data_IF_972028366504
#
_entry.id   IF_972028366504
#
_cell.length_a   1.000
_cell.length_b   1.000
_cell.length_c   1.000
_cell.angle_alpha   90.00
_cell.angle_beta   90.00
_cell.angle_gamma   90.00
#
_symmetry.space_group_name_H-M   'P 1'
#
loop_
_entity.id
_entity.type
_entity.pdbx_description
1 polymer ?
#
# COMPACT_ATOMS: atom_id res chain seq x y z
N UNK A 1 -24.74 59.09 -12.40
CA UNK A 1 -23.08 59.33 -12.39
C UNK A 1 -22.20 58.80 -13.59
N UNK A 2 -22.43 58.29 -14.56
CA UNK A 2 -21.66 57.58 -15.84
C UNK A 2 -20.55 58.16 -16.46
N UNK A 3 -19.58 57.61 -15.37
CA UNK A 3 -18.43 58.42 -16.18
C UNK A 3 -17.58 57.35 -17.05
N UNK A 4 -17.73 57.93 -17.87
CA UNK A 4 -17.32 57.03 -19.53
C UNK A 4 -15.87 56.32 -19.28
N UNK A 5 -16.55 55.46 -19.52
CA UNK A 5 -15.84 53.93 -19.60
C UNK A 5 -14.49 54.42 -20.67
N UNK A 6 -13.33 54.66 -20.53
CA UNK A 6 -12.37 54.93 -21.70
C UNK A 6 -11.36 54.11 -21.66
N UNK A 7 -11.52 52.99 -23.22
CA UNK A 7 -10.38 52.35 -23.63
C UNK A 7 -9.01 53.29 -24.37
N UNK A 8 -8.07 53.04 -23.62
CA UNK A 8 -7.16 53.83 -23.99
C UNK A 8 -6.07 52.72 -24.76
N UNK A 9 -5.63 53.25 -25.95
CA UNK A 9 -4.79 52.23 -26.62
C UNK A 9 -3.43 53.05 -25.99
N UNK A 10 -2.80 52.07 -25.45
CA UNK A 10 -1.69 52.04 -25.27
C UNK A 10 -0.43 51.79 -26.64
N UNK A 11 0.00 52.60 -27.14
CA UNK A 11 1.18 52.31 -28.39
C UNK A 11 2.26 51.33 -27.79
N UNK A 12 2.04 50.35 -28.88
CA UNK A 12 3.01 49.06 -28.45
C UNK A 12 3.25 47.97 -27.04
N UNK A 13 2.00 48.06 -26.16
CA UNK A 13 2.10 47.22 -24.91
C UNK A 13 0.51 46.70 -25.02
N UNK A 14 -0.43 47.75 -25.44
CA UNK A 14 -1.98 47.12 -25.38
C UNK A 14 -3.02 47.91 -25.30
N UNK A 15 -4.23 47.77 -24.85
CA UNK A 15 -5.43 48.04 -24.35
C UNK A 15 -5.53 48.61 -22.93
N UNK A 16 -5.72 49.77 -22.33
CA UNK A 16 -5.62 50.04 -20.54
C UNK A 16 -7.44 50.43 -20.69
N UNK A 17 -8.17 49.96 -19.58
CA UNK A 17 -9.82 50.54 -19.20
C UNK A 17 -9.19 51.59 -18.17
N UNK A 18 -9.77 51.96 -17.46
CA UNK A 18 -9.86 53.62 -16.87
C UNK A 18 -9.72 52.93 -15.41
N UNK A 19 -9.27 53.43 -14.43
CA UNK A 19 -9.82 53.30 -12.70
C UNK A 19 -10.18 51.45 -12.12
N UNK A 20 -10.99 51.13 -11.99
CA UNK A 20 -10.97 50.33 -11.48
C UNK A 20 -12.74 49.07 -12.26
N UNK A 21 -11.99 49.96 -13.60
CA UNK A 21 -13.31 49.43 -15.23
C UNK A 21 -12.63 48.16 -15.47
N UNK A 22 -13.88 47.00 -15.65
CA UNK A 22 -14.06 45.73 -16.00
C UNK A 22 -14.40 44.99 -17.43
N UNK A 23 -13.81 44.00 -18.14
CA UNK A 23 -14.24 43.99 -19.71
C UNK A 23 -15.13 43.19 -19.42
N UNK A 24 -16.57 42.94 -19.57
CA UNK A 24 -17.46 41.78 -19.22
C UNK A 24 -18.37 41.49 -20.78
N UNK A 25 -18.81 40.24 -20.13
CA UNK A 25 -19.63 39.20 -20.85
C UNK A 25 -20.82 38.63 -20.77
N UNK A 26 -22.33 39.33 -21.23
CA UNK A 26 -23.04 39.19 -21.42
C UNK A 26 -23.68 39.81 -20.19
N UNK A 27 -23.81 39.53 -18.95
CA UNK A 27 -24.02 40.08 -17.93
C UNK A 27 -22.89 40.60 -16.33
N UNK A 28 -23.22 40.68 -15.56
CA UNK A 28 -22.06 41.34 -14.44
C UNK A 28 -21.22 39.93 -13.99
N UNK A 29 -21.55 38.87 -14.31
CA UNK A 29 -21.20 37.63 -13.63
C UNK A 29 -19.58 37.04 -14.14
N UNK A 30 -19.82 37.34 -15.49
CA UNK A 30 -18.79 37.09 -16.46
C UNK A 30 -17.96 38.03 -16.90
N UNK A 31 -16.75 38.08 -16.00
CA UNK A 31 -15.61 39.68 -16.50
C UNK A 31 -14.07 39.51 -16.09
N UNK A 32 -13.35 40.03 -16.52
CA UNK A 32 -11.80 40.21 -16.57
C UNK A 32 -11.72 41.53 -15.77
N UNK A 33 -10.96 41.67 -14.63
CA UNK A 33 -10.77 42.56 -14.12
C UNK A 33 -9.45 42.73 -12.70
N UNK A 34 -8.98 43.67 -12.35
CA UNK A 34 -8.53 43.30 -11.48
C UNK A 34 -8.88 44.32 -9.67
N UNK A 35 -8.41 43.47 -8.91
CA UNK A 35 -9.78 44.00 -7.58
C UNK A 35 -8.81 44.09 -6.67
N UNK A 36 -7.68 43.99 -6.95
CA UNK A 36 -6.74 44.79 -6.07
C UNK A 36 -5.31 45.16 -6.97
N UNK A 37 -4.40 45.71 -6.64
CA UNK A 37 -3.29 46.06 -7.00
C UNK A 37 -1.84 44.70 -7.54
N UNK A 38 -1.93 44.13 -8.55
CA UNK A 38 -1.33 43.37 -8.92
C UNK A 38 -1.87 41.82 -8.80
N UNK A 39 -3.06 41.94 -8.69
CA UNK A 39 -4.01 40.83 -9.11
C UNK A 39 -4.74 40.98 -10.39
N UNK A 40 -4.86 39.43 -11.22
CA UNK A 40 -5.59 39.51 -12.28
C UNK A 40 -6.65 38.76 -11.83
N UNK A 41 -8.13 38.71 -11.83
CA UNK A 41 -9.66 38.49 -11.93
C UNK A 41 -9.94 37.43 -12.66
N UNK A 42 -10.33 36.69 -13.02
CA UNK A 42 -11.59 35.95 -14.11
C UNK A 42 -12.44 35.05 -13.40
N UNK A 43 -13.39 35.94 -13.25
CA UNK A 43 -15.28 35.41 -12.88
C UNK A 43 -15.48 35.23 -14.20
N UNK A 44 -16.22 33.89 -13.18
CA UNK A 44 -17.45 33.31 -13.94
C UNK A 44 -18.44 32.46 -13.15
N UNK A 45 -19.39 32.76 -13.43
CA UNK A 45 -20.93 32.34 -12.41
C UNK A 45 -21.32 30.73 -12.40
N UNK A 46 -20.07 29.86 -13.33
CA UNK A 46 -20.45 28.04 -12.95
C UNK A 46 -19.03 27.66 -13.38
N UNK A 47 -18.26 28.47 -14.45
CA UNK A 47 -17.34 27.70 -14.96
C UNK A 47 -16.63 28.23 -15.90
N UNK A 48 -14.70 28.64 -15.40
CA UNK A 48 -14.19 29.05 -16.47
C UNK A 48 -13.09 27.87 -17.67
N UNK A 49 -13.37 27.77 -18.47
CA UNK A 49 -13.15 26.55 -19.52
C UNK A 49 -11.55 26.81 -20.05
N UNK A 50 -10.85 26.24 -20.12
CA UNK A 50 -9.83 26.47 -20.92
C UNK A 50 -9.79 24.94 -21.78
N UNK A 51 -10.31 25.26 -23.26
CA UNK A 51 -10.01 24.04 -23.62
C UNK A 51 -8.85 23.90 -24.38
N UNK A 52 -7.60 23.84 -23.96
CA UNK A 52 -6.01 23.44 -24.80
C UNK A 52 -5.93 22.42 -24.46
N UNK A 53 -4.82 21.94 -25.45
CA UNK A 53 -4.11 20.30 -25.52
C UNK A 53 -2.92 20.71 -24.34
N UNK A 54 -2.57 21.40 -24.01
CA UNK A 54 -1.20 21.65 -23.10
C UNK A 54 -1.76 23.26 -22.24
N UNK A 55 -1.93 23.48 -20.70
CA UNK A 55 -1.73 24.32 -19.99
C UNK A 55 -0.96 24.19 -19.47
N UNK A 56 -0.21 25.60 -19.33
CA UNK A 56 0.96 25.80 -18.38
C UNK A 56 1.05 26.61 -17.25
N UNK A 57 0.96 26.45 -16.08
CA UNK A 57 0.64 27.66 -15.06
C UNK A 57 2.47 27.37 -14.08
N UNK A 58 3.21 28.51 -14.02
CA UNK A 58 4.34 28.85 -13.58
C UNK A 58 4.28 29.38 -11.72
N UNK A 59 3.04 29.59 -11.52
CA UNK A 59 2.87 29.79 -10.03
C UNK A 59 2.23 29.00 -9.28
N UNK A 60 2.15 29.15 -7.95
CA UNK A 60 1.09 28.00 -6.97
C UNK A 60 -0.13 28.21 -7.75
N UNK A 61 -0.65 26.47 -7.90
CA UNK A 61 -1.73 26.79 -7.83
C UNK A 61 -3.04 26.25 -6.63
N UNK A 62 -3.69 26.85 -6.17
CA UNK A 62 -4.54 26.60 -4.94
C UNK A 62 -5.99 26.25 -5.26
N UNK A 63 -6.24 25.07 -4.46
CA UNK A 63 -7.68 24.82 -5.24
C UNK A 63 -8.08 24.23 -4.02
N UNK A 64 -9.74 24.08 -3.46
CA UNK A 64 -10.45 24.13 -2.79
C UNK A 64 -10.32 22.32 -1.88
N UNK A 65 -10.60 22.17 -0.84
CA UNK A 65 -10.03 21.10 -0.24
C UNK A 65 -11.01 20.16 -0.84
N UNK A 66 -12.09 19.98 -1.09
CA UNK A 66 -13.04 19.23 -1.88
C UNK A 66 -13.56 18.14 -0.52
N UNK A 67 -13.95 16.97 -1.25
CA UNK A 67 -14.57 16.03 -0.62
C UNK A 67 -13.98 14.66 -1.40
N UNK A 68 -14.50 12.97 -0.69
CA UNK A 68 -14.34 11.98 -1.33
C UNK A 68 -15.55 12.04 -2.83
N UNK A 69 -16.45 12.61 -2.48
CA UNK A 69 -17.38 12.63 -3.60
C UNK A 69 -17.81 13.56 -4.68
N UNK A 70 -16.60 14.78 -3.62
CA UNK A 70 -16.33 16.21 -4.95
C UNK A 70 -14.90 15.97 -4.78
N UNK A 71 -13.83 15.49 -5.02
CA UNK A 71 -12.51 15.84 -5.16
C UNK A 71 -12.27 17.11 -6.00
N UNK A 72 -11.17 18.36 -5.39
CA UNK A 72 -10.31 19.09 -5.68
C UNK A 72 -10.02 19.27 -6.97
N UNK A 73 -9.92 18.12 -7.20
CA UNK A 73 -8.89 17.55 -8.47
C UNK A 73 -9.40 16.41 -9.05
N UNK A 74 -10.09 16.35 -10.34
CA UNK A 74 -10.92 15.59 -10.89
C UNK A 74 -10.94 15.37 -12.26
N UNK A 75 -11.49 14.17 -13.17
CA UNK A 75 -11.42 14.38 -14.05
C UNK A 75 -12.83 14.61 -14.76
N UNK A 76 -13.20 15.48 -16.01
CA UNK A 76 -14.17 15.53 -16.86
C UNK A 76 -15.46 14.84 -16.95
N UNK A 77 -15.08 13.09 -16.55
CA UNK A 77 -16.15 12.82 -16.79
C UNK A 77 -15.92 11.81 -15.91
N UNK A 78 -15.38 11.86 -14.86
CA UNK A 78 -15.74 11.03 -13.17
C UNK A 78 -15.24 11.98 -12.28
N UNK A 79 -16.40 13.10 -11.89
CA UNK A 79 -16.19 14.33 -11.28
C UNK A 79 -15.80 13.85 -9.68
N UNK A 80 -15.71 12.15 -9.76
CA UNK A 80 -16.08 11.73 -8.11
C UNK A 80 -14.74 10.65 -7.98
N UNK A 81 -13.54 10.46 -8.57
CA UNK A 81 -12.48 10.08 -8.53
C UNK A 81 -11.48 11.18 -8.39
N UNK A 82 -10.42 11.35 -7.55
CA UNK A 82 -9.66 12.64 -7.64
C UNK A 82 -9.15 12.12 -6.39
N UNK A 83 -8.18 13.50 -6.13
CA UNK A 83 -7.74 13.94 -4.89
C UNK A 83 -8.61 15.29 -4.05
N UNK A 84 -8.50 14.95 -2.37
CA UNK A 84 -9.26 16.08 -1.75
C UNK A 84 -8.14 15.70 -0.66
N UNK A 85 -8.17 17.52 0.37
CA UNK A 85 -7.08 17.70 1.31
C UNK A 85 -8.73 17.25 2.34
N UNK A 86 -8.50 16.30 3.49
CA UNK A 86 -9.02 15.66 4.67
C UNK A 86 -8.94 16.90 5.57
N UNK A 87 -9.62 17.40 5.61
CA UNK A 87 -9.75 18.57 7.22
C UNK A 87 -9.15 18.26 8.20
N UNK A 88 -9.79 16.50 8.76
CA UNK A 88 -9.46 16.36 10.38
C UNK A 88 -8.08 16.10 10.28
N UNK A 89 -7.22 15.86 9.86
CA UNK A 89 -5.78 15.83 9.77
C UNK A 89 -4.82 15.96 8.64
N UNK A 90 -4.87 16.83 7.77
CA UNK A 90 -4.13 17.49 6.50
C UNK A 90 -3.22 15.91 5.77
N UNK A 91 -4.43 14.93 5.69
CA UNK A 91 -3.88 13.97 4.63
C UNK A 91 -4.79 14.25 3.70
N UNK A 92 -3.71 13.92 2.16
CA UNK A 92 -4.39 14.14 0.96
C UNK A 92 -5.49 12.51 0.43
N UNK A 93 -6.39 12.68 0.39
CA UNK A 93 -7.46 11.37 0.47
C UNK A 93 -7.40 11.38 -0.96
N UNK A 94 -7.12 10.09 -1.57
CA UNK A 94 -7.20 9.61 -2.68
C UNK A 94 -8.76 8.93 -2.77
N UNK A 95 -9.89 9.47 -3.71
CA UNK A 95 -11.05 8.90 -3.85
C UNK A 95 -11.05 8.50 -4.87
N UNK A 96 -11.63 7.06 -5.40
CA UNK A 96 -12.72 6.46 -6.40
C UNK A 96 -13.56 5.95 -6.28
N UNK A 97 -14.70 6.66 -7.51
CA UNK A 97 -16.14 6.64 -7.76
C UNK A 97 -16.80 7.29 -6.02
N UNK A 98 -16.28 8.39 -5.52
CA UNK A 98 -16.88 8.66 -4.07
C UNK A 98 -16.60 8.93 -3.24
N UNK A 99 -15.43 7.53 -2.84
CA UNK A 99 -14.92 7.03 -1.35
C UNK A 99 -13.53 7.27 -1.78
N UNK A 100 -13.06 7.55 -0.44
CA UNK A 100 -11.47 7.56 0.06
C UNK A 100 -10.94 5.70 -0.21
N UNK A 101 -10.28 5.81 -0.87
CA UNK A 101 -9.24 4.37 -0.79
C UNK A 101 -8.33 4.41 0.01
N UNK A 102 -7.35 5.01 0.25
CA UNK A 102 -5.84 5.71 0.44
C UNK A 102 -5.90 7.21 1.12
N UNK A 103 -4.91 7.17 2.11
CA UNK A 103 -4.88 8.82 2.60
C UNK A 103 -3.50 9.09 2.47
N UNK A 104 -2.84 10.00 2.44
CA UNK A 104 -1.33 10.42 2.06
C UNK A 104 -1.36 11.26 3.62
N UNK A 105 -0.36 11.14 4.16
CA UNK A 105 -0.23 11.61 5.59
C UNK A 105 1.32 11.79 5.64
N UNK A 106 1.65 13.01 6.73
CA UNK A 106 2.75 13.24 7.31
C UNK A 106 3.32 11.85 8.43
N UNK A 107 2.51 10.93 8.56
CA UNK A 107 3.54 9.96 9.54
C UNK A 107 2.82 8.37 8.83
N UNK A 108 2.19 8.29 7.69
CA UNK A 108 1.82 7.25 7.36
C UNK A 108 1.08 7.34 6.22
N UNK A 109 0.93 6.03 5.23
CA UNK A 109 0.43 6.02 4.07
C UNK A 109 -0.57 4.72 4.36
N UNK A 110 -2.09 4.99 4.68
CA UNK A 110 -2.72 4.29 5.17
C UNK A 110 -4.11 4.14 4.06
N UNK A 111 -4.29 3.18 4.90
CA UNK A 111 -5.62 2.68 3.54
C UNK A 111 -7.13 3.17 4.83
N UNK A 112 -8.15 3.43 4.27
CA UNK A 112 -9.58 3.97 4.27
C UNK A 112 -10.31 3.11 5.72
N UNK A 113 -10.31 1.98 5.34
CA UNK A 113 -10.48 0.77 5.71
C UNK A 113 -9.69 -0.11 6.42
N UNK A 114 -9.80 -0.54 7.34
CA UNK A 114 -8.60 -1.91 8.27
C UNK A 114 -8.82 -3.00 7.55
N UNK A 115 -8.01 -3.90 7.25
CA UNK A 115 -7.95 -5.38 7.20
C UNK A 115 -8.58 -5.01 5.14
N UNK A 116 -8.94 -4.09 4.65
CA UNK A 116 -9.73 -4.22 3.26
C UNK A 116 -8.70 -4.17 1.96
N UNK A 117 -7.88 -3.73 1.88
CA UNK A 117 -7.10 -3.11 0.79
C UNK A 117 -5.72 -4.38 1.12
N UNK A 118 -5.24 -4.60 -0.33
CA UNK A 118 -3.68 -5.30 -0.48
C UNK A 118 -2.89 -4.04 -0.83
N UNK A 119 -1.66 -4.42 -0.76
CA UNK A 119 -0.51 -3.85 -1.20
C UNK A 119 -0.22 -4.51 -3.02
N UNK A 120 -0.68 -4.66 -3.77
CA UNK A 120 -0.65 -4.73 -5.36
C UNK A 120 -1.18 -6.19 -5.37
N UNK A 121 -0.66 -7.23 -6.35
CA UNK A 121 -1.94 -8.28 -7.21
C UNK A 121 -0.65 -9.32 -7.57
N UNK A 122 -1.20 -10.26 -7.58
CA UNK A 122 -0.30 -11.19 -8.43
C UNK A 122 0.29 -11.03 -9.23
N UNK A 123 -0.25 -10.33 -10.51
CA UNK A 123 0.07 -9.63 -11.91
C UNK A 123 0.72 -8.31 -11.45
N UNK A 124 0.49 -7.60 -10.48
CA UNK A 124 1.27 -6.64 -10.45
C UNK A 124 2.07 -6.02 -8.78
N UNK A 125 3.03 -7.26 -8.56
CA UNK A 125 3.58 -6.97 -7.64
C UNK A 125 4.72 -5.69 -7.46
N UNK A 126 4.88 -5.63 -5.89
CA UNK A 126 6.15 -4.79 -5.80
C UNK A 126 7.48 -5.44 -5.99
N UNK A 127 8.16 -5.14 -6.40
CA UNK A 127 9.68 -5.14 -6.60
C UNK A 127 10.53 -5.86 -5.27
N UNK A 128 10.59 -4.47 -4.69
CA UNK A 128 11.28 -4.73 -3.09
C UNK A 128 10.34 -3.85 -2.62
N UNK A 129 10.55 -4.14 -1.18
CA UNK A 129 9.86 -3.16 0.42
C UNK A 129 11.18 -2.75 1.00
N UNK A 130 11.77 -1.40 1.03
CA UNK A 130 12.75 -1.17 1.92
C UNK A 130 12.48 -0.41 3.13
N UNK A 131 12.73 -1.24 4.30
CA UNK A 131 12.06 -0.70 5.83
C UNK A 131 13.37 -0.79 6.38
N UNK A 132 13.04 -0.45 7.78
CA UNK A 132 14.01 -0.09 9.16
C UNK A 132 13.81 -1.51 10.02
N UNK A 133 12.39 -2.04 9.76
CA UNK A 133 12.36 -2.91 10.70
C UNK A 133 11.45 -4.05 9.97
N UNK A 134 10.99 -5.03 10.67
CA UNK A 134 9.75 -6.25 9.43
C UNK A 134 8.88 -5.43 9.86
N UNK A 135 7.88 -6.40 9.00
CA UNK A 135 6.19 -6.09 9.10
C UNK A 135 5.75 -6.31 10.27
N UNK A 136 4.57 -5.66 10.56
CA UNK A 136 3.84 -6.27 11.95
C UNK A 136 2.89 -7.30 11.68
N UNK A 137 2.91 -8.42 11.87
CA UNK A 137 1.68 -9.32 11.90
C UNK A 137 0.57 -9.13 12.86
N UNK A 138 -0.31 -8.97 12.88
CA UNK A 138 -1.69 -8.90 14.20
C UNK A 138 -1.75 -10.29 14.56
N UNK A 139 -1.37 -10.69 15.77
CA UNK A 139 -1.67 -12.05 16.56
C UNK A 139 -2.21 -11.67 18.01
N UNK A 140 -3.29 -11.10 18.45
CA UNK A 140 -4.41 -10.88 19.58
C UNK A 140 -4.79 -12.23 19.62
N UNK A 141 -4.92 -12.73 20.99
CA UNK A 141 -5.49 -14.16 20.92
C UNK A 141 -7.07 -13.76 21.08
N UNK A 142 -7.51 -12.38 21.10
CA UNK A 142 -9.12 -11.89 21.06
C UNK A 142 -9.44 -12.56 19.44
N UNK A 143 -8.69 -12.46 18.40
CA UNK A 143 -8.74 -12.32 17.29
C UNK A 143 -8.70 -14.07 16.37
N UNK A 144 -8.51 -14.53 17.63
CA UNK A 144 -8.04 -16.25 16.95
C UNK A 144 -9.30 -17.47 18.28
N UNK A 145 -8.92 -18.47 16.89
CA UNK A 145 -10.20 -19.21 17.44
C UNK A 145 -9.36 -20.56 17.40
N UNK A 146 -9.90 -21.57 18.06
CA UNK A 146 -9.64 -23.35 18.02
C UNK A 146 -7.62 -23.19 18.20
N UNK A 147 -7.25 -22.27 19.53
CA UNK A 147 -5.67 -22.57 19.60
C UNK A 147 -5.72 -23.98 20.33
N UNK A 148 -5.19 -24.89 19.55
CA UNK A 148 -4.20 -25.82 20.25
C UNK A 148 -2.52 -26.19 19.99
N UNK A 149 -2.16 -26.46 20.68
CA UNK A 149 -0.26 -26.97 20.25
C UNK A 149 -0.39 -27.46 19.29
N UNK A 150 0.94 -27.11 18.30
CA UNK A 150 1.27 -27.39 16.99
C UNK A 150 1.25 -28.72 16.89
N UNK A 151 0.78 -29.29 15.93
CA UNK A 151 0.85 -30.31 15.45
C UNK A 151 1.79 -30.44 14.31
N UNK A 152 2.29 -29.46 13.93
CA UNK A 152 3.95 -29.35 13.10
C UNK A 152 5.16 -29.31 13.71
N UNK A 153 6.18 -29.76 13.83
CA UNK A 153 7.28 -29.65 14.74
C UNK A 153 8.62 -30.69 13.80
N UNK A 154 9.33 -31.31 14.64
CA UNK A 154 10.78 -32.14 14.04
C UNK A 154 10.52 -32.58 13.39
N UNK A 155 9.17 -33.93 13.11
CA UNK A 155 8.97 -34.02 11.85
C UNK A 155 9.52 -33.62 10.75
N UNK A 156 7.74 -32.62 10.68
CA UNK A 156 7.60 -31.76 9.46
C UNK A 156 8.45 -30.91 9.02
N UNK A 157 9.63 -30.20 10.21
CA UNK A 157 10.81 -29.81 9.60
C UNK A 157 11.72 -30.36 9.24
N UNK A 158 12.10 -31.29 9.47
CA UNK A 158 13.49 -33.06 8.57
C UNK A 158 12.61 -32.69 7.24
N UNK A 159 11.52 -32.89 6.89
CA UNK A 159 10.86 -33.64 5.63
C UNK A 159 10.59 -32.33 4.78
N UNK A 160 10.86 -31.15 4.96
CA UNK A 160 11.83 -30.08 4.03
C UNK A 160 12.62 -30.55 3.25
N UNK A 161 12.80 -29.15 2.09
CA UNK A 161 13.81 -29.53 1.40
C UNK A 161 14.27 -28.00 1.38
N UNK A 162 15.09 -27.89 1.73
CA UNK A 162 15.99 -26.70 1.58
C UNK A 162 16.87 -26.76 0.51
N UNK A 163 16.20 -25.55 -0.74
CA UNK A 163 17.45 -25.46 -1.95
C UNK A 163 17.54 -23.86 -2.30
N UNK A 164 19.17 -23.74 -2.92
CA UNK A 164 19.55 -22.87 -4.02
C UNK A 164 18.65 -22.34 -4.97
N UNK A 165 18.33 -21.46 -5.21
CA UNK A 165 18.10 -20.98 -6.38
C UNK A 165 18.56 -19.49 -7.39
N UNK A 166 18.24 -19.11 -8.30
CA UNK A 166 18.13 -18.33 -8.84
C UNK A 166 17.18 -18.02 -9.70
N UNK A 167 16.45 -16.19 -10.02
CA UNK A 167 15.37 -16.25 -10.84
C UNK A 167 15.40 -16.67 -12.39
N UNK A 168 14.84 -16.80 -12.89
CA UNK A 168 14.93 -16.90 -14.47
C UNK A 168 14.56 -15.59 -15.04
N UNK A 169 14.40 -14.60 -14.36
CA UNK A 169 14.31 -13.30 -14.59
C UNK A 169 14.43 -12.10 -13.87
N UNK A 170 15.55 -11.14 -14.07
CA UNK A 170 15.77 -10.36 -13.02
C UNK A 170 16.72 -10.94 -11.98
N UNK A 171 17.85 -12.26 -12.60
CA UNK A 171 18.34 -12.77 -11.78
C UNK A 171 19.31 -11.35 -10.75
N UNK A 172 19.62 -11.37 -9.63
CA UNK A 172 19.74 -10.94 -8.97
C UNK A 172 20.89 -11.21 -7.75
N UNK A 173 21.11 -12.77 -8.04
CA UNK A 173 22.21 -13.38 -7.37
C UNK A 173 21.21 -14.81 -6.87
N UNK A 174 22.23 -15.60 -6.19
CA UNK A 174 21.42 -16.79 -5.72
C UNK A 174 20.82 -16.93 -4.12
N UNK A 175 19.53 -17.44 -4.06
CA UNK A 175 18.52 -17.06 -3.43
C UNK A 175 18.39 -18.61 -2.28
N UNK A 176 18.03 -18.32 -0.95
CA UNK A 176 17.84 -20.11 -0.39
C UNK A 176 16.25 -19.82 -0.16
N UNK A 177 15.74 -20.79 -0.41
CA UNK A 177 14.45 -21.23 0.26
C UNK A 177 13.86 -22.20 0.21
N UNK A 178 12.48 -22.48 -0.06
CA UNK A 178 11.78 -23.74 -0.57
C UNK A 178 10.96 -23.66 -2.19
N UNK A 179 11.22 -24.72 -2.42
CA UNK A 179 10.01 -24.79 -3.65
C UNK A 179 8.56 -24.90 -3.05
N UNK A 180 7.44 -24.11 -3.66
CA UNK A 180 6.10 -23.77 -3.01
C UNK A 180 5.25 -25.40 -3.42
N UNK A 181 5.71 -26.18 -4.75
CA UNK A 181 5.02 -27.58 -4.99
C UNK A 181 5.44 -28.27 -3.38
N UNK A 182 6.71 -28.44 -3.90
CA UNK A 182 7.31 -29.46 -2.84
C UNK A 182 6.84 -29.46 -1.05
N UNK A 183 6.73 -27.64 -0.77
CA UNK A 183 6.32 -27.79 0.56
C UNK A 183 4.84 -28.30 0.65
N UNK A 184 3.89 -28.25 -0.44
CA UNK A 184 2.54 -29.02 -0.28
C UNK A 184 2.61 -30.45 -0.40
N UNK A 185 3.39 -31.21 -0.89
CA UNK A 185 3.40 -32.49 -0.62
C UNK A 185 3.65 -32.62 0.81
N UNK A 186 5.09 -31.95 1.19
CA UNK A 186 5.01 -32.83 2.66
C UNK A 186 3.99 -32.40 3.55
N UNK A 187 3.37 -30.59 3.39
CA UNK A 187 2.06 -31.06 4.40
C UNK A 187 1.02 -31.94 3.90
N UNK A 188 0.77 -32.58 2.79
CA UNK A 188 -0.05 -33.51 2.69
C UNK A 188 0.52 -35.03 3.10
N UNK A 189 1.74 -35.48 3.27
CA UNK A 189 2.28 -36.68 4.50
C UNK A 189 1.86 -36.04 5.92
N UNK A 190 1.30 -34.84 6.27
CA UNK A 190 1.35 -34.56 7.19
C UNK A 190 -0.45 -34.18 8.01
N UNK A 191 -1.09 -34.87 7.32
CA UNK A 191 -2.77 -34.93 7.18
C UNK A 191 -3.14 -33.52 6.70
N UNK A 192 -2.21 -32.96 6.31
CA UNK A 192 -2.76 -31.39 5.99
C UNK A 192 -3.24 -31.62 4.23
N UNK A 193 -4.20 -32.26 3.36
CA UNK A 193 -4.58 -32.14 2.44
C UNK A 193 -5.04 -30.87 1.58
N UNK A 194 -5.72 -30.18 2.26
CA UNK A 194 -6.61 -28.89 1.14
C UNK A 194 -5.72 -27.89 1.75
N UNK A 195 -5.32 -27.18 0.21
CA UNK A 195 -4.45 -26.13 0.26
C UNK A 195 -5.36 -25.06 1.03
N UNK A 196 -6.46 -24.98 1.06
CA UNK A 196 -7.08 -23.59 1.60
C UNK A 196 -7.34 -23.63 3.10
N UNK A 197 -6.36 -25.07 3.82
CA UNK A 197 -6.77 -25.01 5.13
C UNK A 197 -4.87 -24.05 5.05
N UNK A 198 -3.94 -24.26 4.18
CA UNK A 198 -2.70 -24.13 4.57
C UNK A 198 -2.47 -22.55 3.93
N UNK A 199 -2.04 -21.78 4.91
CA UNK A 199 -1.54 -20.19 5.10
C UNK A 199 -0.68 -20.02 5.04
N UNK A 200 0.28 -21.06 4.89
CA UNK A 200 1.89 -20.82 4.41
C UNK A 200 2.09 -20.62 2.80
N UNK A 201 0.93 -21.36 1.61
CA UNK A 201 0.84 -21.46 0.88
C UNK A 201 -0.19 -20.85 -0.02
N UNK A 202 0.13 -19.65 -1.06
CA UNK A 202 -0.52 -18.53 -1.70
C UNK A 202 -0.76 -19.12 -3.06
N UNK A 203 -2.13 -19.45 -3.82
CA UNK A 203 -1.98 -19.70 -5.00
C UNK A 203 -2.66 -18.52 -5.63
N UNK A 204 -2.65 -18.03 -6.97
CA UNK A 204 -3.06 -17.40 -7.81
C UNK A 204 -3.93 -17.94 -9.19
N UNK A 205 -5.07 -17.93 -9.44
CA UNK A 205 -5.49 -18.75 -10.38
C UNK A 205 -5.13 -17.85 -11.35
N UNK A 206 -5.48 -16.32 -11.10
CA UNK A 206 -5.14 -16.19 -12.65
C UNK A 206 -3.58 -15.83 -13.05
N UNK A 207 -2.78 -15.55 -12.48
CA UNK A 207 -0.85 -16.01 -13.00
C UNK A 207 -0.68 -17.02 -13.06
N UNK A 208 -1.56 -18.41 -12.41
CA UNK A 208 -1.32 -19.60 -12.15
C UNK A 208 0.64 -19.98 -11.40
N UNK A 209 0.59 -19.28 -10.46
CA UNK A 209 1.88 -18.81 -9.64
C UNK A 209 1.25 -19.24 -8.08
N UNK A 210 2.67 -20.26 -7.53
CA UNK A 210 2.85 -20.47 -6.30
C UNK A 210 3.17 -19.30 -5.66
N UNK A 211 3.06 -19.07 -4.16
CA UNK A 211 3.78 -18.25 -3.29
C UNK A 211 3.80 -18.93 -2.06
N UNK A 212 4.46 -18.24 -1.34
CA UNK A 212 4.80 -18.71 0.43
C UNK A 212 5.15 -17.44 1.42
N UNK A 213 4.13 -17.96 2.03
CA UNK A 213 4.56 -17.37 3.54
C UNK A 213 5.43 -17.76 4.43
N UNK A 214 6.66 -17.15 4.30
CA UNK A 214 7.91 -18.41 5.13
C UNK A 214 7.52 -17.77 6.98
N UNK A 215 6.90 -16.63 7.07
CA UNK A 215 6.41 -16.25 8.39
C UNK A 215 5.56 -17.35 9.10
N UNK A 216 5.10 -17.86 8.38
CA UNK A 216 3.92 -19.19 8.75
C UNK A 216 4.70 -20.35 9.34
N UNK A 217 5.81 -20.94 8.70
CA UNK A 217 6.91 -21.97 9.07
C UNK A 217 8.01 -21.28 10.41
N UNK A 218 7.59 -19.96 11.10
CA UNK A 218 8.03 -19.99 12.03
C UNK A 218 7.43 -20.81 13.40
N UNK A 219 6.31 -21.24 13.46
CA UNK A 219 5.71 -21.99 14.61
C UNK A 219 6.17 -23.06 14.82
N UNK A 220 5.85 -23.31 13.35
CA UNK A 220 6.73 -25.45 13.84
C UNK A 220 7.89 -24.99 13.78
N UNK A 221 8.78 -24.37 12.91
CA UNK A 221 10.46 -24.28 13.58
C UNK A 221 10.44 -23.76 14.68
N UNK A 222 9.82 -23.01 15.61
CA UNK A 222 10.28 -23.09 17.39
C UNK A 222 9.74 -24.46 18.14
N UNK A 223 8.69 -25.08 17.31
CA UNK A 223 8.44 -26.63 17.92
C UNK A 223 9.32 -27.46 17.62
N UNK A 224 9.90 -27.23 16.54
CA UNK A 224 10.94 -28.23 16.10
C UNK A 224 12.17 -28.49 16.99
N UNK A 225 12.65 -27.10 17.43
CA UNK A 225 13.67 -26.65 18.25
C UNK A 225 13.07 -27.46 20.06
N UNK A 226 11.82 -26.87 20.51
CA UNK A 226 11.88 -27.41 21.46
C UNK A 226 11.92 -29.03 21.53
N UNK A 227 10.86 -30.18 20.66
CA UNK A 227 11.03 -31.43 20.51
C UNK A 227 12.88 -31.77 20.51
N UNK A 228 13.73 -30.76 19.38
CA UNK A 228 15.32 -31.14 19.85
C UNK A 228 16.05 -31.32 21.12
N UNK A 229 15.57 -29.93 21.24
CA UNK A 229 16.12 -30.02 23.01
C UNK A 229 15.72 -30.90 23.90
N UNK A 230 13.97 -31.64 24.15
CA UNK A 230 13.92 -32.21 24.76
C UNK A 230 14.58 -33.61 24.81
N UNK A 231 14.74 -34.19 22.90
CA UNK A 231 15.91 -35.38 22.88
C UNK A 231 16.95 -34.97 23.52
N UNK A 232 17.72 -34.00 23.20
CA UNK A 232 18.84 -33.85 23.80
C UNK A 232 19.00 -34.36 25.21
N UNK A 233 18.28 -33.03 25.91
CA UNK A 233 18.30 -33.57 27.52
C UNK A 233 18.04 -34.83 27.86
N UNK A 234 17.30 -36.24 27.28
CA UNK A 234 17.03 -37.60 27.58
C UNK A 234 18.49 -38.31 27.11
N UNK A 235 18.85 -37.68 25.82
CA UNK A 235 20.28 -38.55 25.48
C UNK A 235 21.62 -38.35 26.65
N UNK A 236 21.69 -36.64 26.99
CA UNK A 236 22.52 -36.59 27.94
C UNK A 236 21.97 -37.44 29.15
N UNK A 237 20.84 -37.37 29.89
CA UNK A 237 20.28 -38.11 31.17
C UNK A 237 20.90 -39.34 30.81
N UNK A 238 20.22 -40.10 29.49
CA UNK A 238 21.49 -41.50 29.75
C UNK A 238 22.55 -41.80 29.80
N UNK A 239 23.55 -40.87 29.02
CA UNK A 239 24.62 -41.04 28.59
C UNK A 239 24.78 -41.10 30.41
N UNK A 240 24.68 -39.94 31.07
CA UNK A 240 25.21 -39.82 32.73
C UNK A 240 24.54 -41.50 33.50
N UNK A 241 23.60 -41.60 33.14
CA UNK A 241 23.51 -42.93 33.56
C UNK A 241 24.47 -43.80 33.20
N UNK A 242 24.86 -44.18 32.18
CA UNK A 242 25.47 -45.63 31.19
C UNK A 242 27.08 -44.95 31.54
N UNK A 243 27.08 -44.01 32.02
CA UNK A 243 28.81 -43.80 32.88
C UNK A 243 29.02 -43.58 34.41
N UNK A 244 27.77 -43.82 34.93
CA UNK A 244 27.75 -44.00 36.41
C UNK A 244 27.65 -45.27 36.51
N UNK A 245 26.67 -46.00 35.86
CA UNK A 245 27.23 -47.77 35.48
C UNK A 245 28.20 -48.45 34.97
N UNK A 246 29.06 -47.82 34.18
CA UNK A 246 30.42 -48.36 34.10
C UNK A 246 31.81 -48.07 34.74
N UNK A 247 31.22 -46.95 35.48
CA UNK A 247 32.09 -46.95 37.14
C UNK A 247 31.69 -47.74 37.76
N UNK A 248 30.97 -48.42 37.88
CA UNK A 248 30.38 -49.52 39.15
C UNK A 248 30.89 -50.48 38.97
N UNK A 249 31.28 -51.09 37.56
CA UNK A 249 31.70 -52.65 37.07
C UNK A 249 33.67 -52.34 37.32
N UNK A 250 34.11 -51.17 37.76
CA UNK A 250 35.40 -51.53 37.47
C UNK A 250 35.95 -51.69 38.93
#
# INVERSE_FOLDING_TARGET
NDQDVTLTHVADTGVLLNSASQLQFRDSGLKINSSADGQLDIDADTEVEINTPALDLTGRLRVNDGSASSPSLSFRNDTDTGFSLNSWDNYIGVAFGGANYLFLGKTNIQPQNDNSYDLGTSSRRFDDVYATNGTIQTSDRRLKKDIVESGLGLRFIKDLNPVSYRWKRKDNGKHYGLIAQELLEVYREHELEDRSDIAALDWDPESDRYGLRYSELISPMIKAIQELSAKVEKLESQYEIDLVEASQDE
#
